data_IF_999602679470
#
_entry.id   IF_999602679470
#
_cell.length_a   1.000
_cell.length_b   1.000
_cell.length_c   1.000
_cell.angle_alpha   90.00
_cell.angle_beta   90.00
_cell.angle_gamma   90.00
#
_symmetry.space_group_name_H-M   'P 1'
#
loop_
_entity.id
_entity.type
_entity.pdbx_description
1 polymer ?
#
# COMPACT_ATOMS: atom_id res chain seq x y z
N UNK A 1 -9.13 -0.70 -43.13
CA UNK A 1 -9.26 -1.98 -42.63
C UNK A 1 -8.44 -2.67 -41.86
N UNK A 2 -8.87 -3.22 -40.95
CA UNK A 2 -7.83 -3.94 -39.68
C UNK A 2 -6.87 -4.98 -40.08
N UNK A 3 -5.64 -4.40 -39.72
CA UNK A 3 -4.95 -5.90 -40.00
C UNK A 3 -4.09 -6.27 -38.83
N UNK A 4 -3.52 -6.90 -39.17
CA UNK A 4 -2.18 -7.72 -38.28
C UNK A 4 -1.04 -6.66 -38.24
N UNK A 5 -0.29 -6.21 -37.39
CA UNK A 5 0.99 -5.78 -37.29
C UNK A 5 1.94 -5.71 -36.80
N UNK A 6 2.83 -7.14 -37.80
CA UNK A 6 4.54 -7.53 -37.14
C UNK A 6 5.44 -6.55 -36.42
N UNK A 7 5.14 -5.28 -37.05
CA UNK A 7 5.82 -4.27 -36.94
C UNK A 7 5.20 -3.14 -35.33
N UNK A 8 4.22 -3.09 -34.57
CA UNK A 8 3.65 -2.78 -33.55
C UNK A 8 4.19 -4.02 -32.97
N UNK A 9 3.86 -5.30 -33.06
CA UNK A 9 4.12 -6.38 -31.95
C UNK A 9 5.91 -6.45 -31.54
N UNK A 10 6.61 -5.70 -32.55
CA UNK A 10 7.78 -5.88 -32.67
C UNK A 10 8.35 -4.81 -31.41
N UNK A 11 7.67 -3.11 -31.86
CA UNK A 11 7.73 -2.21 -30.80
C UNK A 11 7.19 -2.47 -29.65
N UNK A 12 5.98 -3.02 -29.02
CA UNK A 12 5.86 -3.62 -27.68
C UNK A 12 6.48 -4.42 -27.05
N UNK A 13 7.11 -5.70 -27.74
CA UNK A 13 8.21 -6.33 -27.39
C UNK A 13 9.88 -5.64 -26.96
N UNK A 14 10.19 -4.59 -27.89
CA UNK A 14 11.33 -3.85 -27.53
C UNK A 14 10.59 -3.04 -26.08
N UNK A 15 9.81 -2.50 -25.60
CA UNK A 15 9.83 -1.90 -24.79
C UNK A 15 9.20 -2.59 -23.11
N UNK A 16 8.76 -3.90 -23.57
CA UNK A 16 9.47 -4.87 -22.02
C UNK A 16 10.65 -5.21 -21.94
N UNK A 17 11.40 -6.05 -23.01
CA UNK A 17 13.37 -5.91 -23.24
C UNK A 17 13.26 -4.67 -22.37
N UNK A 18 13.16 -3.21 -22.59
CA UNK A 18 13.53 -2.00 -22.45
C UNK A 18 13.33 -2.59 -20.54
N UNK A 19 12.22 -2.49 -20.22
CA UNK A 19 11.81 -2.58 -18.71
C UNK A 19 13.11 -3.99 -17.94
N UNK A 20 12.62 -4.88 -18.61
CA UNK A 20 13.19 -5.86 -18.40
C UNK A 20 15.01 -6.20 -18.24
N UNK A 21 15.70 -5.71 -18.66
CA UNK A 21 17.02 -4.90 -18.71
C UNK A 21 17.39 -3.35 -18.11
N UNK A 22 16.75 -3.37 -17.14
CA UNK A 22 16.66 -1.94 -16.57
C UNK A 22 17.14 -0.87 -17.59
N UNK A 23 16.87 -0.66 -18.64
CA UNK A 23 17.36 0.53 -20.01
C UNK A 23 16.30 1.58 -19.52
N UNK A 24 15.70 1.93 -18.74
CA UNK A 24 14.10 2.48 -18.82
C UNK A 24 14.31 3.90 -18.94
N UNK A 25 15.57 4.59 -19.40
CA UNK A 25 16.22 6.23 -19.28
C UNK A 25 15.46 6.17 -21.33
N UNK A 26 15.62 4.60 -22.04
CA UNK A 26 15.27 4.95 -23.51
C UNK A 26 13.48 4.68 -23.59
N UNK A 27 13.12 4.74 -22.15
CA UNK A 27 11.52 4.18 -22.91
C UNK A 27 10.46 5.57 -23.15
N UNK A 28 11.06 6.60 -22.77
CA UNK A 28 10.69 8.01 -23.77
C UNK A 28 11.24 7.91 -25.22
N UNK A 29 11.49 7.14 -25.85
CA UNK A 29 12.15 7.20 -27.60
C UNK A 29 10.50 6.34 -27.68
N UNK A 30 9.70 5.78 -27.01
CA UNK A 30 8.63 4.93 -27.68
C UNK A 30 7.13 5.49 -27.54
N UNK A 31 7.49 6.69 -26.31
CA UNK A 31 6.40 7.66 -26.07
C UNK A 31 6.21 8.73 -26.50
N UNK A 32 4.62 8.87 -26.71
CA UNK A 32 4.88 10.54 -27.89
C UNK A 32 4.90 11.36 -26.81
N UNK A 33 5.66 12.49 -27.41
CA UNK A 33 6.14 14.01 -26.50
C UNK A 33 5.17 14.77 -26.47
N UNK A 34 3.08 14.57 -27.01
CA UNK A 34 2.31 15.43 -27.18
C UNK A 34 1.48 15.13 -26.24
N UNK A 35 0.76 16.53 -26.22
CA UNK A 35 -0.43 16.35 -24.95
C UNK A 35 -1.64 15.40 -24.93
N UNK A 36 -1.64 14.29 -25.65
CA UNK A 36 -2.83 13.30 -25.42
C UNK A 36 -2.26 12.19 -25.15
N UNK A 37 -1.15 12.26 -24.86
CA UNK A 37 -0.37 10.90 -24.52
C UNK A 37 -1.19 10.73 -23.14
N UNK A 38 -1.23 9.50 -22.66
CA UNK A 38 -2.57 8.97 -21.44
C UNK A 38 -1.39 7.96 -20.86
N UNK A 39 -1.22 7.81 -19.88
CA UNK A 39 -1.26 6.39 -18.71
C UNK A 39 -1.99 5.96 -17.93
N UNK A 40 -2.56 4.75 -17.91
CA UNK A 40 -3.25 4.19 -17.08
C UNK A 40 -2.56 2.90 -16.41
N UNK A 41 -2.21 2.60 -14.87
CA UNK A 41 -2.23 1.32 -14.64
C UNK A 41 -3.53 0.71 -13.72
N UNK A 42 -2.76 0.10 -12.71
CA UNK A 42 -4.02 -0.68 -11.91
C UNK A 42 -4.49 0.57 -10.83
N UNK A 43 -3.72 1.07 -10.27
CA UNK A 43 -3.95 1.86 -9.19
C UNK A 43 -4.49 3.28 -9.47
N UNK A 44 -5.05 4.22 -8.36
CA UNK A 44 -5.63 5.38 -8.93
C UNK A 44 -4.86 6.56 -9.32
N UNK A 45 -3.72 6.44 -8.61
CA UNK A 45 -2.37 7.41 -8.68
C UNK A 45 -1.67 7.28 -10.50
N UNK A 46 -2.12 5.86 -10.64
CA UNK A 46 -1.76 5.82 -11.94
C UNK A 46 -2.34 5.98 -13.16
N UNK A 47 -2.67 7.18 -13.12
CA UNK A 47 -3.35 8.30 -14.21
C UNK A 47 -3.00 9.39 -14.63
N UNK A 48 -1.62 9.24 -15.73
CA UNK A 48 -0.82 10.42 -15.84
C UNK A 48 -1.06 11.27 -17.86
N UNK A 49 -0.39 12.05 -17.42
CA UNK A 49 -0.99 13.01 -19.08
C UNK A 49 0.32 13.58 -19.25
N UNK A 50 0.56 14.17 -20.76
CA UNK A 50 1.49 14.71 -20.94
C UNK A 50 2.54 14.95 -20.76
N UNK A 51 3.62 16.27 -19.75
CA UNK A 51 4.77 16.14 -19.78
C UNK A 51 5.23 15.39 -18.51
N UNK A 52 4.38 14.96 -17.69
CA UNK A 52 5.39 14.11 -16.52
C UNK A 52 5.61 12.70 -16.93
N UNK A 53 4.62 12.22 -17.74
CA UNK A 53 5.52 11.05 -18.22
C UNK A 53 6.34 10.72 -18.92
N UNK A 54 7.26 11.45 -19.78
CA UNK A 54 8.41 11.60 -19.96
C UNK A 54 10.05 11.73 -19.00
N UNK A 55 9.25 12.12 -17.90
CA UNK A 55 10.47 12.07 -16.73
C UNK A 55 9.98 11.02 -15.43
N UNK A 56 9.18 10.64 -15.87
CA UNK A 56 8.48 9.93 -14.27
C UNK A 56 8.33 8.45 -15.18
N UNK A 57 7.86 7.78 -16.00
CA UNK A 57 8.45 6.35 -16.71
C UNK A 57 9.11 5.50 -16.70
N UNK A 58 10.15 6.28 -16.39
CA UNK A 58 11.42 5.63 -15.76
C UNK A 58 11.22 4.50 -14.46
N UNK A 59 11.11 6.09 -13.11
CA UNK A 59 10.86 6.10 -12.23
C UNK A 59 9.95 4.82 -11.47
N UNK A 60 8.41 5.09 -12.19
CA UNK A 60 7.48 4.01 -12.71
C UNK A 60 7.78 2.70 -12.78
N UNK A 61 8.52 2.48 -13.60
CA UNK A 61 9.21 1.11 -13.59
C UNK A 61 10.22 0.77 -13.04
N UNK A 62 11.00 1.53 -12.27
CA UNK A 62 12.03 1.36 -11.76
C UNK A 62 12.29 0.27 -10.65
N UNK A 63 10.61 0.28 -9.90
CA UNK A 63 10.03 -0.59 -8.83
C UNK A 63 9.88 -1.86 -9.02
N UNK A 64 10.22 -2.41 -10.09
CA UNK A 64 10.43 -4.03 -10.69
C UNK A 64 11.44 -4.17 -10.55
N UNK A 65 12.71 -5.14 -9.76
CA UNK A 65 13.56 -5.44 -8.78
C UNK A 65 14.45 -5.99 -10.13
N UNK A 66 15.71 -5.85 -10.18
CA UNK A 66 16.62 -5.77 -11.39
C UNK A 66 16.97 -7.42 -11.17
N UNK A 67 17.07 -7.91 -12.30
CA UNK A 67 17.25 -9.13 -12.57
C UNK A 67 15.17 -10.29 -12.38
N UNK A 68 14.00 -9.05 -12.42
CA UNK A 68 13.08 -9.77 -12.79
C UNK A 68 13.40 -10.81 -14.36
N UNK A 69 12.22 -11.46 -14.49
CA UNK A 69 12.09 -11.99 -15.65
C UNK A 69 10.90 -12.35 -16.43
N UNK A 70 10.76 -11.47 -17.86
CA UNK A 70 8.93 -11.28 -17.91
C UNK A 70 9.16 -12.64 -19.25
N UNK A 71 8.13 -13.44 -19.16
CA UNK A 71 7.95 -14.44 -19.86
C UNK A 71 6.44 -13.78 -20.74
N UNK A 72 6.25 -14.17 -21.99
CA UNK A 72 5.57 -13.61 -22.60
C UNK A 72 4.59 -14.75 -22.69
N UNK A 73 3.00 -14.52 -22.61
CA UNK A 73 2.37 -15.42 -22.41
C UNK A 73 1.40 -15.43 -23.30
N UNK A 74 0.94 -14.47 -23.93
CA UNK A 74 0.02 -13.62 -24.93
C UNK A 74 0.54 -12.49 -25.95
N UNK A 75 0.50 -12.37 -27.00
CA UNK A 75 0.81 -11.26 -27.69
C UNK A 75 0.21 -10.78 -28.81
N UNK A 76 -0.22 -10.41 -29.01
CA UNK A 76 -1.12 -9.93 -30.47
C UNK A 76 -1.10 -8.06 -30.75
N UNK A 77 -0.62 -7.86 -32.34
CA UNK A 77 -0.76 -5.98 -32.41
C UNK A 77 -1.18 -5.76 -34.17
N UNK A 78 -2.26 -4.94 -34.23
CA UNK A 78 -3.13 -4.43 -35.17
C UNK A 78 -2.89 -3.03 -35.68
N UNK A 79 -3.22 -2.80 -36.61
CA UNK A 79 -3.35 -1.77 -36.97
C UNK A 79 -4.30 -1.44 -38.28
N UNK A 80 -5.43 0.11 -38.23
CA UNK A 80 -5.97 0.60 -39.48
C UNK A 80 -5.32 2.07 -39.63
N UNK A 81 -4.91 2.24 -40.57
CA UNK A 81 -4.21 3.32 -41.29
C UNK A 81 -3.22 4.41 -40.44
N UNK A 82 -3.72 5.12 -39.68
CA UNK A 82 -2.90 6.09 -38.91
C UNK A 82 -3.37 5.50 -37.02
N UNK A 83 -3.70 4.71 -36.74
CA UNK A 83 -3.91 4.07 -35.55
C UNK A 83 -3.73 2.30 -35.35
N UNK A 84 -2.72 2.42 -34.03
CA UNK A 84 -2.42 1.15 -33.82
C UNK A 84 -2.54 0.43 -32.62
N UNK A 85 -2.82 -0.72 -32.09
CA UNK A 85 -2.79 -1.12 -30.93
C UNK A 85 -2.14 -2.87 -30.84
N UNK A 86 -1.74 -2.66 -29.51
CA UNK A 86 -1.33 -4.11 -29.10
C UNK A 86 -1.92 -3.87 -28.03
N UNK A 87 -1.68 -5.98 -27.85
CA UNK A 87 -2.17 -6.24 -25.94
C UNK A 87 -1.19 -7.40 -25.76
N UNK A 88 -0.95 -7.37 -24.87
CA UNK A 88 0.53 -8.14 -24.11
C UNK A 88 -0.01 -8.87 -22.91
N UNK A 89 -0.15 -10.35 -22.87
CA UNK A 89 0.11 -10.87 -21.26
C UNK A 89 1.46 -11.21 -21.13
N UNK A 90 2.44 -10.88 -19.70
CA UNK A 90 3.71 -11.25 -19.56
C UNK A 90 3.91 -12.03 -17.91
N UNK A 91 4.08 -13.12 -17.98
CA UNK A 91 4.46 -13.47 -16.81
C UNK A 91 5.52 -13.13 -15.76
N UNK A 92 5.32 -12.18 -14.77
CA UNK A 92 6.94 -11.63 -14.19
C UNK A 92 6.98 -12.27 -13.23
N UNK A 93 8.42 -13.08 -13.31
CA UNK A 93 9.00 -14.09 -12.00
C UNK A 93 9.97 -12.63 -11.89
N UNK A 94 9.93 -12.33 -10.17
CA UNK A 94 10.83 -11.39 -9.49
C UNK A 94 12.25 -12.75 -8.70
N UNK A 95 13.35 -11.86 -8.58
CA UNK A 95 14.25 -12.47 -8.12
C UNK A 95 14.09 -12.95 -6.83
N UNK A 96 14.91 -14.23 -6.25
CA UNK A 96 14.54 -14.81 -4.36
C UNK A 96 13.48 -14.23 -4.12
N UNK A 97 11.98 -14.77 -5.09
CA UNK A 97 10.82 -14.55 -4.30
C UNK A 97 10.31 -16.29 -4.96
N UNK A 98 9.71 -16.89 -3.64
CA UNK A 98 9.30 -18.26 -3.47
C UNK A 98 7.84 -18.46 -3.89
N UNK A 99 7.27 -16.89 -4.36
CA UNK A 99 5.82 -17.25 -4.94
C UNK A 99 5.64 -16.99 -6.41
N UNK A 100 4.43 -17.33 -6.97
CA UNK A 100 4.53 -18.05 -8.60
C UNK A 100 4.93 -16.52 -9.58
N UNK A 101 4.92 -16.32 -10.67
CA UNK A 101 4.95 -15.18 -11.28
C UNK A 101 3.79 -14.52 -11.44
N UNK A 102 3.76 -13.08 -11.46
CA UNK A 102 2.33 -11.88 -10.93
C UNK A 102 2.31 -11.73 -12.91
N UNK A 103 1.12 -12.22 -13.10
CA UNK A 103 0.57 -11.80 -14.56
C UNK A 103 0.29 -10.16 -14.57
N UNK A 104 0.78 -9.55 -15.87
CA UNK A 104 0.54 -8.56 -16.21
C UNK A 104 0.65 -8.48 -17.40
N UNK A 105 -1.01 -7.87 -17.55
CA UNK A 105 -1.70 -7.84 -18.51
C UNK A 105 -1.40 -6.24 -19.27
N UNK A 106 -1.18 -5.53 -20.66
CA UNK A 106 -0.82 -4.75 -21.16
C UNK A 106 -1.55 -4.26 -22.78
N UNK A 107 -2.04 -2.67 -22.84
CA UNK A 107 -2.57 -2.34 -23.63
C UNK A 107 -2.07 -1.52 -24.18
N UNK A 108 -1.50 -1.03 -25.34
CA UNK A 108 -0.82 -0.23 -26.13
C UNK A 108 -1.86 0.51 -27.24
N UNK A 109 -1.83 1.14 -27.32
CA UNK A 109 -2.66 2.40 -28.53
C UNK A 109 -1.10 3.47 -29.00
N UNK A 110 -0.96 2.98 -30.28
CA UNK A 110 -0.06 4.00 -31.36
C UNK A 110 -0.70 4.77 -32.06
N UNK A 111 0.15 5.94 -32.24
CA UNK A 111 -0.29 6.72 -33.89
C UNK A 111 1.40 7.67 -34.49
N UNK A 112 1.46 7.66 -35.88
CA UNK A 112 2.48 7.59 -36.24
C UNK A 112 3.05 9.01 -35.99
N UNK A 113 3.74 9.28 -35.63
CA UNK A 113 4.67 10.59 -35.05
C UNK A 113 5.97 10.90 -36.25
N UNK A 114 6.16 11.26 -37.17
CA UNK A 114 7.77 11.86 -37.57
C UNK A 114 8.08 10.59 -38.57
N UNK A 115 7.17 10.02 -39.16
CA UNK A 115 7.44 8.63 -39.84
C UNK A 115 7.66 7.61 -39.00
N UNK A 116 7.40 7.44 -36.98
CA UNK A 116 7.55 6.04 -36.40
C UNK A 116 6.41 6.25 -35.37
N UNK A 117 5.58 5.33 -35.24
CA UNK A 117 5.13 4.65 -34.20
C UNK A 117 5.70 4.86 -33.07
N UNK A 118 4.51 5.81 -32.36
CA UNK A 118 4.85 6.04 -30.70
C UNK A 118 3.24 5.56 -29.72
N UNK A 119 3.44 5.02 -28.75
CA UNK A 119 2.72 4.84 -28.19
C UNK A 119 2.30 6.53 -27.25
N UNK A 120 0.90 6.81 -27.47
CA UNK A 120 -0.04 7.30 -27.19
C UNK A 120 -1.19 7.22 -26.04
N UNK A 121 -1.66 5.90 -25.92
CA UNK A 121 -2.08 5.45 -24.79
C UNK A 121 -1.53 4.36 -24.51
N UNK A 122 -1.06 3.76 -22.92
CA UNK A 122 -0.82 2.91 -22.37
C UNK A 122 -1.66 2.52 -21.02
N UNK A 123 -2.53 1.54 -21.19
CA UNK A 123 -3.49 0.82 -19.83
C UNK A 123 -2.07 -0.53 -19.50
N UNK A 124 -2.19 -0.92 -18.42
CA UNK A 124 -1.55 -1.90 -17.97
C UNK A 124 -2.51 -1.90 -16.26
N UNK A 125 -2.95 -3.28 -16.30
CA UNK A 125 -3.65 -3.75 -15.50
C UNK A 125 -2.97 -5.53 -14.74
N UNK A 126 -2.84 -5.56 -13.50
CA UNK A 126 -3.00 -6.80 -13.03
C UNK A 126 -3.74 -7.89 -12.55
N UNK A 127 -4.18 -9.21 -13.30
CA UNK A 127 -5.45 -9.65 -13.51
C UNK A 127 -5.32 -10.85 -11.71
N UNK A 128 -5.63 -10.13 -10.75
CA UNK A 128 -5.77 -10.64 -9.81
C UNK A 128 -6.25 -10.14 -8.50
N UNK A 129 -7.22 -10.31 -7.94
CA UNK A 129 -8.15 -9.14 -6.85
C UNK A 129 -6.97 -8.95 -6.04
N UNK A 130 -7.51 -7.54 -5.23
CA UNK A 130 -6.84 -6.50 -4.69
C UNK A 130 -5.99 -7.37 -3.24
N UNK A 131 -6.90 -8.72 -2.97
CA UNK A 131 -6.80 -9.75 -2.12
C UNK A 131 -5.56 -10.24 -1.80
N UNK A 132 -5.18 -10.46 -3.46
CA UNK A 132 -4.58 -11.76 -3.68
C UNK A 132 -3.02 -11.31 -4.95
N UNK A 133 -2.98 -10.46 -5.03
CA UNK A 133 -2.45 -9.98 -6.20
C UNK A 133 -0.74 -9.28 -6.04
N UNK A 134 -1.13 -8.38 -4.92
CA UNK A 134 0.14 -7.63 -4.11
C UNK A 134 -0.34 -7.02 -3.16
N UNK A 135 0.92 -7.19 -2.33
CA UNK A 135 1.11 -6.44 -1.06
C UNK A 135 1.06 -5.08 -1.54
N UNK A 136 0.35 -4.77 -2.13
CA UNK A 136 -0.22 -2.96 -2.28
C UNK A 136 -0.44 -2.18 -1.49
N UNK A 137 -1.28 -3.38 -0.59
CA UNK A 137 -1.25 -2.75 1.18
C UNK A 137 0.09 -2.89 1.61
N UNK A 138 1.36 -2.57 0.82
CA UNK A 138 2.93 -2.23 0.78
C UNK A 138 2.72 -1.14 0.86
N UNK A 139 2.23 -0.47 -0.06
CA UNK A 139 2.45 1.38 -0.32
C UNK A 139 1.44 2.63 0.92
N UNK A 140 0.52 1.60 1.58
CA UNK A 140 0.43 2.39 2.67
C UNK A 140 0.63 1.80 4.07
N UNK A 141 1.28 0.56 4.25
CA UNK A 141 2.14 0.03 5.33
C UNK A 141 3.25 0.35 5.15
N UNK A 142 3.87 0.25 4.25
CA UNK A 142 5.61 0.81 4.11
C UNK A 142 6.04 1.89 4.19
N UNK A 143 4.74 2.57 3.37
CA UNK A 143 5.44 4.02 3.16
C UNK A 143 4.72 4.64 4.68
N UNK A 144 3.75 4.05 5.53
CA UNK A 144 3.38 4.92 6.48
C UNK A 144 4.73 4.63 7.81
N UNK A 145 4.95 2.99 7.87
CA UNK A 145 6.27 2.49 8.26
C UNK A 145 7.52 3.23 8.40
N UNK A 146 8.06 3.47 6.77
CA UNK A 146 8.85 4.47 6.46
C UNK A 146 9.32 5.95 6.66
N UNK A 147 7.77 6.39 7.03
CA UNK A 147 7.46 7.69 7.21
C UNK A 147 6.85 8.15 9.19
N UNK A 148 6.95 7.06 9.62
CA UNK A 148 7.17 6.97 10.64
C UNK A 148 8.47 6.88 11.57
N UNK A 149 9.73 6.02 10.54
CA UNK A 149 10.88 6.12 11.53
C UNK A 149 11.17 7.28 10.95
N UNK A 150 10.75 7.88 10.04
CA UNK A 150 11.53 9.65 9.51
C UNK A 150 10.96 10.57 11.31
N UNK A 151 9.27 10.29 11.37
CA UNK A 151 8.88 11.81 12.38
C UNK A 151 9.10 10.98 14.18
N UNK A 152 9.74 9.57 14.40
CA UNK A 152 9.88 9.57 15.34
C UNK A 152 11.27 9.82 15.75
N UNK A 153 12.39 9.27 14.90
CA UNK A 153 14.03 10.40 15.09
C UNK A 153 13.97 11.56 15.13
N UNK A 154 13.09 12.28 15.49
CA UNK A 154 12.91 13.77 16.01
C UNK A 154 12.77 13.96 17.03
N UNK A 155 12.05 13.10 18.03
CA UNK A 155 10.83 13.44 19.18
C UNK A 155 11.59 12.46 20.49
N UNK A 156 12.47 11.48 20.01
CA UNK A 156 12.48 10.62 21.27
C UNK A 156 13.71 9.67 20.85
N UNK A 157 14.80 10.30 21.56
CA UNK A 157 16.06 9.12 21.18
C UNK A 157 16.07 7.88 22.21
N UNK A 158 15.29 7.46 23.85
CA UNK A 158 15.75 6.34 24.29
C UNK A 158 13.87 6.18 25.19
N UNK A 159 14.09 4.86 25.36
CA UNK A 159 12.83 4.63 26.42
C UNK A 159 11.86 3.71 25.24
N UNK A 160 10.89 3.88 26.56
CA UNK A 160 9.51 2.47 25.92
C UNK A 160 8.43 3.51 25.11
N UNK A 161 8.08 2.86 24.28
CA UNK A 161 7.04 3.38 23.67
C UNK A 161 5.81 2.64 23.29
N UNK A 162 4.68 3.16 23.52
CA UNK A 162 3.45 2.18 22.75
C UNK A 162 2.74 2.61 21.29
N UNK A 163 2.58 1.75 20.77
CA UNK A 163 2.58 2.38 19.19
C UNK A 163 1.20 1.82 18.79
N UNK A 164 0.41 2.35 18.45
CA UNK A 164 -0.84 2.23 17.62
C UNK A 164 -0.46 2.43 15.99
N UNK A 165 -1.26 1.48 15.16
CA UNK A 165 -1.62 1.19 14.11
C UNK A 165 -3.19 1.39 13.87
N UNK A 166 -3.80 2.28 13.01
CA UNK A 166 -4.95 1.64 12.34
C UNK A 166 -5.40 1.76 10.88
N UNK A 167 -6.42 1.20 10.54
CA UNK A 167 -6.58 0.88 8.97
C UNK A 167 -8.27 0.40 8.96
N UNK A 168 -8.85 1.21 8.06
CA UNK A 168 -10.04 1.12 7.51
C UNK A 168 -10.58 -0.06 6.51
N UNK A 169 -11.15 -1.03 6.89
CA UNK A 169 -12.20 -2.75 6.24
C UNK A 169 -12.24 -2.08 4.88
N UNK A 170 -12.08 -2.63 4.01
CA UNK A 170 -12.52 -2.33 2.21
C UNK A 170 -12.47 -1.00 2.00
N UNK A 171 -12.12 0.05 2.46
CA UNK A 171 -11.77 1.25 2.10
C UNK A 171 -11.36 1.41 0.36
N UNK A 172 -10.66 0.85 -0.05
CA UNK A 172 -10.68 1.13 -1.56
C UNK A 172 -11.98 0.57 -2.20
N UNK A 173 -13.27 -0.06 -1.74
CA UNK A 173 -14.42 -0.62 -2.21
C UNK A 173 -15.12 0.58 -2.20
N UNK A 174 -15.14 1.27 -1.06
CA UNK A 174 -15.87 2.10 -0.48
C UNK A 174 -15.67 3.33 -1.11
N UNK A 175 -14.20 3.63 -0.94
CA UNK A 175 -13.79 4.68 -2.09
C UNK A 175 -14.60 4.88 -3.63
N UNK A 176 -14.61 3.10 -4.65
CA UNK A 176 -15.34 3.47 -5.41
C UNK A 176 -16.99 3.78 -5.59
N UNK A 177 -17.26 2.95 -4.71
CA UNK A 177 -18.77 3.59 -4.10
C UNK A 177 -19.11 4.78 -4.48
N UNK A 178 -18.28 5.57 -3.37
CA UNK A 178 -18.74 7.05 -2.89
C UNK A 178 -18.24 7.87 -3.96
N UNK A 179 -17.24 7.49 -4.06
CA UNK A 179 -16.58 8.39 -5.35
C UNK A 179 -15.62 9.18 -4.35
N UNK A 180 -14.72 9.83 -5.29
CA UNK A 180 -13.24 10.22 -4.46
C UNK A 180 -13.36 12.11 -3.24
N UNK A 181 -14.52 12.33 -4.00
CA UNK A 181 -14.57 14.03 -3.10
C UNK A 181 -15.33 13.66 -1.66
N UNK A 182 -16.78 12.73 -2.07
CA UNK A 182 -17.02 12.03 -0.72
C UNK A 182 -16.23 11.41 0.17
N UNK A 183 -15.54 10.29 -0.41
CA UNK A 183 -14.70 9.68 0.20
C UNK A 183 -13.62 10.40 1.47
N UNK A 184 -12.75 11.51 0.34
CA UNK A 184 -12.05 12.27 0.57
C UNK A 184 -12.68 13.33 2.15
N UNK A 185 -13.86 13.33 2.04
CA UNK A 185 -14.69 14.61 3.31
C UNK A 185 -15.04 13.48 4.21
N UNK A 186 -15.21 12.58 3.67
CA UNK A 186 -15.49 11.26 5.00
C UNK A 186 -13.98 10.80 5.83
N UNK A 187 -12.83 10.49 5.11
CA UNK A 187 -11.40 10.40 5.51
C UNK A 187 -11.17 11.62 6.69
N UNK A 188 -11.19 12.69 6.00
CA UNK A 188 -10.94 14.18 6.92
C UNK A 188 -11.21 14.20 8.26
N UNK A 189 -13.30 13.44 8.19
CA UNK A 189 -13.87 13.56 9.35
C UNK A 189 -13.85 12.68 10.17
N UNK A 190 -13.16 11.36 9.44
CA UNK A 190 -12.91 9.88 10.35
C UNK A 190 -11.64 10.43 10.86
N UNK A 191 -10.65 10.89 10.36
CA UNK A 191 -9.05 11.31 10.99
C UNK A 191 -9.44 12.36 12.13
N UNK A 192 -10.50 13.02 11.84
CA UNK A 192 -10.80 14.44 13.19
C UNK A 192 -11.15 13.70 14.02
N UNK A 193 -12.05 12.72 13.85
CA UNK A 193 -12.59 12.14 15.30
C UNK A 193 -11.88 10.89 15.89
N UNK A 194 -10.49 10.17 14.70
CA UNK A 194 -9.24 9.30 15.86
C UNK A 194 -8.67 10.50 16.26
N UNK A 195 -8.17 11.36 15.92
CA UNK A 195 -7.45 12.32 16.39
C UNK A 195 -8.55 12.70 17.96
N UNK A 196 -9.28 13.21 18.15
CA UNK A 196 -9.45 13.58 19.42
C UNK A 196 -9.12 12.31 20.31
N UNK A 197 -9.69 10.40 20.05
CA UNK A 197 -9.22 10.23 20.99
C UNK A 197 -8.20 9.61 21.42
N UNK A 198 -7.16 9.52 20.19
CA UNK A 198 -5.64 9.71 20.29
C UNK A 198 -5.27 10.57 21.66
N UNK A 199 -5.73 12.19 20.98
CA UNK A 199 -5.02 13.48 22.37
C UNK A 199 -5.65 13.05 23.67
N UNK A 200 -6.84 12.41 23.89
CA UNK A 200 -7.69 12.94 24.60
C UNK A 200 -6.28 10.99 25.69
N UNK A 201 -6.56 10.67 25.53
CA UNK A 201 -5.62 9.36 25.68
C UNK A 201 -4.23 9.96 26.01
N UNK A 202 -3.70 10.78 25.86
CA UNK A 202 -2.41 11.70 26.22
C UNK A 202 -1.19 10.80 24.96
N UNK A 203 -1.92 10.46 23.77
CA UNK A 203 -1.51 10.13 22.58
C UNK A 203 -1.07 11.11 21.62
N UNK A 204 -0.32 11.15 21.07
CA UNK A 204 0.27 11.73 19.53
C UNK A 204 -0.13 10.89 18.21
N UNK A 205 -1.04 11.80 18.01
CA UNK A 205 -0.79 11.02 15.98
C UNK A 205 0.47 11.96 14.96
N UNK A 206 0.77 10.54 14.94
CA UNK A 206 2.21 11.09 14.22
C UNK A 206 1.69 11.34 12.66
N UNK A 207 1.35 10.28 12.02
CA UNK A 207 1.09 10.56 10.68
C UNK A 207 -0.33 10.17 10.27
N UNK A 208 -1.36 9.92 9.45
CA UNK A 208 -2.02 9.67 8.84
C UNK A 208 -1.71 9.39 7.22
N UNK A 209 -2.19 8.65 6.42
CA UNK A 209 -1.75 7.99 5.27
C UNK A 209 -2.93 6.86 4.68
N UNK A 210 -3.41 7.72 3.26
CA UNK A 210 -4.54 6.95 2.92
C UNK A 210 -5.91 7.03 3.94
N UNK A 211 -6.05 5.35 4.48
CA UNK A 211 -6.97 4.80 5.35
C UNK A 211 -6.50 4.54 6.47
N UNK A 212 -4.91 4.46 6.64
CA UNK A 212 -4.44 4.19 7.83
C UNK A 212 -3.80 5.33 8.56
N UNK A 213 -3.47 5.19 9.87
CA UNK A 213 -3.17 6.13 11.07
C UNK A 213 -2.23 5.21 11.55
N UNK A 214 -0.99 6.00 11.95
CA UNK A 214 -0.16 5.83 13.06
C UNK A 214 0.12 7.17 14.45
N UNK A 215 -0.17 6.13 15.47
CA UNK A 215 -0.18 7.29 16.71
C UNK A 215 0.98 6.88 18.16
N UNK A 216 1.73 7.51 18.80
CA UNK A 216 2.34 7.15 19.61
C UNK A 216 1.82 7.31 21.24
N UNK A 217 1.67 6.59 22.16
CA UNK A 217 1.56 6.69 23.97
C UNK A 217 2.54 6.43 24.62
N UNK A 218 3.00 7.38 25.98
CA UNK A 218 3.87 7.03 26.49
C UNK A 218 3.68 5.62 27.29
N UNK A 219 2.68 4.87 27.43
CA UNK A 219 2.29 3.75 27.90
C UNK A 219 1.10 2.93 27.22
N UNK A 220 1.67 1.55 27.42
CA UNK A 220 0.42 0.51 26.85
C UNK A 220 -0.89 0.59 27.58
N UNK A 221 -1.36 1.04 28.18
CA UNK A 221 -2.57 1.95 29.55
C UNK A 221 -3.14 2.80 28.39
N UNK A 222 -2.93 3.69 28.09
CA UNK A 222 -3.00 4.88 27.03
C UNK A 222 -3.09 4.30 26.08
N UNK A 223 -2.68 3.54 25.23
CA UNK A 223 -2.89 3.22 23.88
C UNK A 223 -3.85 2.33 23.94
N UNK A 224 -4.43 1.13 24.62
CA UNK A 224 -5.41 0.39 25.05
C UNK A 224 -6.62 1.19 24.71
N UNK A 225 -6.45 1.82 25.93
CA UNK A 225 -7.69 3.20 26.24
C UNK A 225 -8.41 3.99 25.02
N UNK A 226 -7.12 4.32 23.98
CA UNK A 226 -7.25 4.83 22.99
C UNK A 226 -7.77 3.51 21.62
N UNK A 227 -7.50 2.64 21.78
CA UNK A 227 -7.67 1.58 20.56
C UNK A 227 -9.76 1.29 20.65
N UNK A 228 -9.42 0.90 22.28
CA UNK A 228 -10.99 1.08 22.17
C UNK A 228 -12.24 1.43 22.18
N UNK A 229 -11.59 3.54 22.52
CA UNK A 229 -12.44 4.33 21.92
C UNK A 229 -12.34 4.64 20.84
N UNK A 230 -11.41 4.69 20.24
CA UNK A 230 -11.57 4.64 18.49
C UNK A 230 -12.57 3.28 17.99
N UNK A 231 -12.42 2.49 18.46
CA UNK A 231 -13.65 1.49 18.11
C UNK A 231 -15.00 1.77 18.62
N UNK A 232 -15.17 2.19 19.50
CA UNK A 232 -16.47 2.32 20.06
C UNK A 232 -16.76 3.68 19.12
N UNK A 233 -16.45 5.15 18.98
CA UNK A 233 -16.88 5.79 18.27
C UNK A 233 -16.84 5.72 16.58
N UNK A 234 -16.00 4.67 16.53
CA UNK A 234 -16.18 3.96 14.99
C UNK A 234 -17.72 3.02 14.80
N UNK A 235 -17.68 2.46 15.37
CA UNK A 235 -19.32 1.41 15.87
C UNK A 235 -20.59 2.61 15.83
N UNK A 236 -20.05 4.06 16.63
CA UNK A 236 -21.44 4.59 17.08
C UNK A 236 -21.83 5.64 16.06
N UNK A 237 -21.12 5.61 15.21
CA UNK A 237 -21.30 6.94 14.04
C UNK A 237 -22.10 5.88 12.85
N UNK A 238 -23.04 6.99 13.45
CA UNK A 238 -24.59 6.78 12.82
C UNK A 238 -24.89 7.21 11.93
N UNK A 239 -24.27 8.41 11.57
CA UNK A 239 -24.53 9.27 10.51
C UNK A 239 -23.48 9.71 9.32
N UNK A 240 -22.84 8.48 9.60
CA UNK A 240 -21.25 8.27 8.26
C UNK A 240 -21.60 6.50 8.36
N UNK A 241 -20.85 6.38 6.83
CA UNK A 241 -20.86 5.50 6.21
C UNK A 241 -20.35 4.04 7.30
N UNK A 242 -21.27 2.75 7.12
CA UNK A 242 -20.74 1.62 8.48
C UNK A 242 -19.57 1.39 7.94
N UNK A 243 -18.40 2.23 8.79
CA UNK A 243 -16.84 1.87 9.09
C UNK A 243 -16.26 1.04 9.84
N UNK A 244 -15.39 0.00 9.57
CA UNK A 244 -14.82 -0.99 10.45
C UNK A 244 -13.44 -0.42 10.69
N UNK A 245 -13.18 -0.65 11.86
CA UNK A 245 -11.64 -0.31 12.28
C UNK A 245 -10.81 -1.80 12.43
N UNK A 246 -9.31 -2.07 11.85
CA UNK A 246 -8.35 -2.69 12.37
C UNK A 246 -7.48 -1.90 12.76
N UNK A 247 -7.02 -2.66 14.11
CA UNK A 247 -6.44 -2.14 15.45
C UNK A 247 -4.86 -2.89 15.70
N UNK A 248 -3.59 -2.38 15.70
CA UNK A 248 -2.62 -3.12 16.15
C UNK A 248 -1.98 -2.50 16.93
N UNK A 249 -1.23 -3.01 18.19
CA UNK A 249 -0.94 -2.79 19.50
C UNK A 249 0.49 -2.84 19.46
N UNK A 250 1.47 -2.74 20.15
CA UNK A 250 2.81 -3.07 20.34
C UNK A 250 3.57 -2.00 21.54
N UNK A 251 3.85 -2.02 22.40
CA UNK A 251 4.68 -1.62 23.28
C UNK A 251 6.21 -2.27 23.34
N UNK A 252 7.11 -1.44 23.12
CA UNK A 252 8.55 -2.09 22.93
C UNK A 252 9.37 -0.74 23.65
N UNK A 253 11.13 -1.47 23.43
CA UNK A 253 11.51 -0.49 23.90
C UNK A 253 12.63 0.63 22.40
N UNK A 254 12.43 1.50 22.38
CA UNK A 254 12.69 2.71 21.23
C UNK A 254 14.27 3.20 22.00
N UNK A 255 15.53 2.38 21.46
CA UNK A 255 16.80 2.74 21.52
C UNK A 255 17.48 3.74 20.02
N UNK A 256 18.18 4.90 20.21
CA UNK A 256 18.47 5.40 19.20
C UNK A 256 19.94 5.11 19.01
N UNK A 257 20.20 3.60 18.61
CA UNK A 257 21.21 2.81 17.81
C UNK A 257 21.58 3.27 16.27
N UNK A 258 23.05 3.68 16.45
CA UNK A 258 23.07 3.54 14.42
C UNK A 258 22.71 2.83 13.50
N UNK A 259 22.10 1.91 13.68
CA UNK A 259 21.61 0.81 12.74
C UNK A 259 20.18 0.87 13.01
N UNK A 260 19.22 1.41 13.39
CA UNK A 260 17.50 1.16 13.20
C UNK A 260 16.83 0.56 14.18
N UNK A 261 16.97 0.46 15.45
CA UNK A 261 16.13 -0.18 16.33
C UNK A 261 14.94 0.32 16.64
N UNK A 262 13.95 1.55 16.10
CA UNK A 262 12.87 2.28 16.22
C UNK A 262 12.27 1.37 15.41
N UNK A 263 12.80 0.93 14.17
CA UNK A 263 12.16 0.55 13.25
C UNK A 263 11.04 -0.81 13.46
N UNK A 264 11.27 -1.30 14.65
CA UNK A 264 11.16 -2.88 15.15
C UNK A 264 9.94 -2.75 15.73
N UNK A 265 9.74 -1.73 16.33
CA UNK A 265 8.46 -1.23 17.17
C UNK A 265 7.18 -1.09 16.51
N UNK A 266 7.71 -0.21 15.50
CA UNK A 266 6.71 0.52 14.56
C UNK A 266 6.30 -0.36 13.29
N UNK A 267 7.39 -1.43 12.82
CA UNK A 267 6.96 -2.67 11.92
C UNK A 267 6.05 -3.82 12.90
N UNK A 268 6.30 -4.17 14.26
CA UNK A 268 5.44 -4.79 14.69
C UNK A 268 4.30 -4.58 15.31
N UNK A 269 3.90 -3.03 15.65
CA UNK A 269 2.62 -2.94 15.82
C UNK A 269 2.03 -2.52 14.23
N UNK A 270 2.65 -2.19 13.33
CA UNK A 270 2.20 -2.73 11.94
C UNK A 270 1.45 -4.20 11.30
N UNK A 271 2.48 -4.86 11.51
CA UNK A 271 2.37 -6.63 11.31
C UNK A 271 1.03 -6.93 12.34
N UNK A 272 0.64 -6.43 13.61
CA UNK A 272 -0.40 -6.53 14.53
C UNK A 272 -1.49 -6.50 13.74
N UNK A 273 -1.45 -5.04 13.11
CA UNK A 273 -2.70 -4.15 12.61
C UNK A 273 -2.84 -5.49 11.59
N UNK A 274 -2.36 -5.63 10.58
CA UNK A 274 -2.49 -6.76 9.39
C UNK A 274 -3.20 -7.85 10.30
N UNK A 275 -3.23 -8.68 11.23
CA UNK A 275 -3.55 -9.32 11.40
C UNK A 275 -5.01 -9.49 12.57
N UNK A 276 -5.12 -8.51 12.49
CA UNK A 276 -6.77 -7.61 13.05
C UNK A 276 -7.62 -8.15 11.92
N UNK A 277 -9.04 -8.55 12.58
CA UNK A 277 -9.95 -8.85 11.45
C UNK A 277 -10.97 -7.32 11.47
N UNK A 278 -12.01 -6.75 10.93
CA UNK A 278 -12.98 -6.21 10.75
C UNK A 278 -13.25 -5.89 12.68
N UNK A 279 -13.23 -4.53 12.76
CA UNK A 279 -13.29 -4.26 14.49
C UNK A 279 -12.70 -5.39 15.49
N UNK A 280 -11.41 -5.46 14.75
CA UNK A 280 -10.93 -6.27 16.18
C UNK A 280 -9.60 -5.43 16.57
N UNK A 281 -9.39 -5.70 17.64
CA UNK A 281 -8.31 -4.66 18.06
C UNK A 281 -6.85 -6.31 18.46
N UNK A 282 -5.74 -6.25 17.62
CA UNK A 282 -4.81 -6.86 18.20
C UNK A 282 -4.04 -6.77 19.02
N UNK A 283 -3.09 -7.22 19.59
CA UNK A 283 -2.12 -6.84 20.58
C UNK A 283 -0.66 -7.55 20.81
N UNK A 284 0.32 -6.89 21.11
CA UNK A 284 1.57 -7.93 21.24
C UNK A 284 1.51 -8.47 22.82
N UNK A 285 2.00 -9.48 23.08
CA UNK A 285 2.17 -10.12 24.36
C UNK A 285 2.82 -9.20 25.33
N UNK A 286 4.06 -8.26 25.09
CA UNK A 286 4.70 -7.61 25.77
C UNK A 286 3.67 -6.49 26.17
N UNK A 287 2.96 -5.68 25.15
CA UNK A 287 2.03 -4.68 25.65
C UNK A 287 1.17 -5.27 26.15
N UNK A 288 0.51 -6.56 26.35
CA UNK A 288 -0.44 -7.38 27.05
C UNK A 288 0.13 -7.84 29.08
N UNK A 289 1.40 -7.81 28.75
CA UNK A 289 2.23 -7.73 29.81
C UNK A 289 2.17 -6.61 31.00
N UNK A 290 2.73 -5.96 30.04
CA UNK A 290 2.49 -4.63 30.92
C UNK A 290 1.52 -3.93 31.28
N UNK A 291 0.58 -4.23 30.99
CA UNK A 291 -0.94 -4.28 31.81
C UNK A 291 -1.91 -5.06 32.66
N UNK A 292 -0.66 -6.06 32.59
CA UNK A 292 -1.54 -7.68 33.20
C UNK A 292 -2.38 -7.43 34.74
N UNK A 293 -1.95 -6.62 35.67
CA UNK A 293 -2.26 -6.08 36.60
C UNK A 293 -3.59 -4.90 36.58
N UNK A 294 -4.05 -4.83 35.67
CA UNK A 294 -5.12 -4.22 35.17
C UNK A 294 -6.55 -5.16 35.09
N UNK A 295 -7.47 -4.60 35.61
CA UNK A 295 -8.67 -4.92 35.46
C UNK A 295 -9.59 -4.72 33.84
N UNK A 296 -9.19 -3.73 33.54
CA UNK A 296 -9.79 -2.47 32.63
C UNK A 296 -9.63 -3.37 31.39
N UNK A 297 -8.96 -4.38 31.25
CA UNK A 297 -8.30 -5.15 29.62
C UNK A 297 -8.39 -6.58 29.68
N UNK A 298 -9.68 -7.10 28.65
CA UNK A 298 -9.92 -8.29 28.85
C UNK A 298 -9.11 -8.86 27.60
N UNK A 299 -8.76 -10.06 27.34
CA UNK A 299 -7.45 -10.47 26.15
C UNK A 299 -8.06 -12.03 26.02
N UNK A 300 -8.83 -12.21 24.79
CA UNK A 300 -8.93 -13.54 24.25
C UNK A 300 -7.73 -14.22 23.50
N UNK A 301 -7.94 -15.22 22.81
CA UNK A 301 -7.64 -16.09 22.13
C UNK A 301 -6.18 -16.16 21.98
N UNK A 302 -5.32 -16.47 22.31
CA UNK A 302 -3.85 -16.19 21.88
C UNK A 302 -3.60 -17.04 20.90
N UNK A 303 -2.62 -16.19 20.00
CA UNK A 303 -2.63 -17.20 18.80
C UNK A 303 -1.11 -17.09 18.36
N UNK A 304 -0.14 -17.92 18.44
CA UNK A 304 0.88 -18.02 17.79
C UNK A 304 1.36 -17.82 16.78
N UNK A 305 2.05 -16.79 15.68
CA UNK A 305 2.44 -16.28 14.19
C UNK A 305 3.51 -16.22 14.03
N UNK A 306 4.19 -16.74 12.80
CA UNK A 306 5.04 -15.55 12.42
C UNK A 306 4.68 -14.20 11.66
N UNK A 307 5.60 -13.36 12.06
CA UNK A 307 4.93 -11.99 11.73
C UNK A 307 5.94 -11.51 10.22
N UNK A 308 6.32 -11.28 9.22
CA UNK A 308 6.78 -11.28 8.16
C UNK A 308 7.74 -9.91 8.75
N UNK A 309 8.90 -10.29 8.36
CA UNK A 309 10.30 -9.15 8.61
C UNK A 309 11.14 -9.52 9.68
N UNK A 310 9.95 -10.40 10.85
CA UNK A 310 10.53 -10.15 12.15
C UNK A 310 10.80 -11.84 12.60
N UNK A 311 12.09 -11.75 13.35
CA UNK A 311 12.50 -13.16 13.44
C UNK A 311 11.60 -13.89 14.72
N UNK A 312 11.65 -15.24 14.20
CA UNK A 312 10.64 -16.32 15.40
C UNK A 312 8.81 -15.74 15.70
N UNK A 313 8.61 -16.94 16.22
CA UNK A 313 7.04 -16.89 16.49
C UNK A 313 6.71 -15.76 17.57
N UNK A 314 5.51 -14.85 17.02
CA UNK A 314 4.91 -13.95 17.65
C UNK A 314 3.58 -14.33 18.75
N UNK A 315 3.65 -14.59 19.96
CA UNK A 315 2.41 -15.26 20.66
C UNK A 315 1.27 -13.14 20.73
N UNK A 316 0.44 -13.53 20.23
CA UNK A 316 -0.64 -12.15 19.72
C UNK A 316 -2.14 -12.19 20.70
N UNK A 317 -2.76 -11.72 20.92
CA UNK A 317 -3.40 -11.67 21.96
C UNK A 317 -4.63 -10.66 20.79
N UNK A 318 -6.43 -10.44 21.06
CA UNK A 318 -6.95 -9.99 20.90
C UNK A 318 -7.72 -9.29 21.61
N UNK A 319 -7.82 -7.94 21.92
CA UNK A 319 -8.68 -7.05 23.24
C UNK A 319 -9.98 -6.97 22.86
N UNK A 320 -10.81 -7.44 23.58
CA UNK A 320 -11.83 -7.00 23.68
C UNK A 320 -12.17 -5.50 24.07
N UNK A 321 -13.46 -5.09 23.42
CA UNK A 321 -13.21 -3.81 23.33
C UNK A 321 -15.46 -3.19 23.04
N UNK A 322 -15.78 -4.13 23.29
CA UNK A 322 -17.67 -4.43 23.12
C UNK A 322 -17.60 -4.98 24.89
N UNK A 323 -18.50 -4.31 25.41
CA UNK A 323 -18.63 -4.45 27.17
C UNK A 323 -19.84 -4.44 26.99
#
# INVERSE_FOLDING_TARGET
>A
MVRASPELLAISRRWFSTIEHKRLKELKNFVSARAYVRFLGSAEAENWSSADINQAIGTYFDVIPEGSTFIEENSEAFEDGSVGWSFLTHAIQFPMATRPPVVYRTTLIFAPEEGQWKIVHRHGSIPVANSDSLGLEVVSLTALIEAARDSYVHDQTEGLASVVFTDIVGSARMAEVLGDRLWSATMEDHFAMLRVHIERADGKLVKSMGDGTLSRFASARQALRAAKAMQTAVSEDADGPDLLLRVGVHTGDVVKSKDDFFGTVVNKAARLMSLAGPGQITVSDATRVMVSASTEFQFVDPVTVPLKGLEGDHLVHRLEWQS
#
